data_IF_924468018434
#
_entry.id   IF_924468018434
#
_cell.length_a   1.000
_cell.length_b   1.000
_cell.length_c   1.000
_cell.angle_alpha   90.00
_cell.angle_beta   90.00
_cell.angle_gamma   90.00
#
_symmetry.space_group_name_H-M   'P 1'
#
loop_
_entity.id
_entity.type
_entity.pdbx_description
1 polymer ?
#
# COMPACT_ATOMS: atom_id res chain seq x y z
N UNK A 1 -7.34 30.53 9.11
CA UNK A 1 -8.20 29.85 10.02
C UNK A 1 -8.41 28.40 9.02
N UNK A 2 -7.65 27.47 10.00
CA UNK A 2 -8.04 25.85 9.28
C UNK A 2 -9.42 25.69 8.82
N UNK A 3 -8.91 25.26 8.05
CA UNK A 3 -10.85 24.81 7.33
C UNK A 3 -11.28 23.37 8.36
N UNK A 4 -12.76 23.19 8.22
CA UNK A 4 -12.78 21.65 9.03
C UNK A 4 -12.33 20.74 8.41
N UNK A 5 -12.50 20.68 7.08
CA UNK A 5 -11.65 19.57 6.14
C UNK A 5 -10.01 19.46 6.82
N UNK A 6 -9.72 19.95 6.80
CA UNK A 6 -8.22 19.91 7.00
C UNK A 6 -7.96 19.37 8.79
N UNK A 7 -8.85 19.68 9.70
CA UNK A 7 -8.85 19.49 10.77
C UNK A 7 -8.95 17.67 10.54
N UNK A 8 -9.87 17.32 10.08
CA UNK A 8 -10.59 16.13 9.79
C UNK A 8 -9.47 15.64 9.18
N UNK A 9 -8.90 15.90 7.82
CA UNK A 9 -8.04 14.59 7.53
C UNK A 9 -6.89 14.30 8.23
N UNK A 10 -6.13 15.48 9.43
CA UNK A 10 -5.03 15.35 10.26
C UNK A 10 -5.17 14.30 11.27
N UNK A 11 -6.45 13.86 11.53
CA UNK A 11 -7.08 12.73 12.71
C UNK A 11 -7.25 11.58 11.28
N UNK A 12 -6.97 11.33 10.05
CA UNK A 12 -7.17 9.79 9.73
C UNK A 12 -5.88 9.11 9.98
N UNK A 13 -5.84 8.10 10.18
CA UNK A 13 -5.12 7.61 10.55
C UNK A 13 -4.35 6.34 9.18
N UNK A 14 -3.22 6.13 9.02
CA UNK A 14 -3.03 5.31 7.96
C UNK A 14 -3.93 3.52 7.92
N UNK A 15 -4.45 3.10 9.72
CA UNK A 15 -4.81 2.12 9.42
C UNK A 15 -6.19 2.10 8.69
N UNK A 16 -6.67 3.23 8.96
CA UNK A 16 -8.06 3.39 8.19
C UNK A 16 -7.92 3.58 6.73
N UNK A 17 -7.07 3.96 6.48
CA UNK A 17 -6.85 4.08 4.91
C UNK A 17 -6.56 2.35 4.21
N UNK A 18 -6.02 2.14 4.97
CA UNK A 18 -5.53 0.06 4.69
C UNK A 18 -7.18 -0.26 4.60
N UNK A 19 -7.36 -0.21 5.38
CA UNK A 19 -9.18 -0.60 5.52
C UNK A 19 -9.78 -0.21 4.61
N UNK A 20 -9.91 1.13 4.08
CA UNK A 20 -10.70 1.35 3.18
C UNK A 20 -10.64 0.91 1.69
N UNK A 21 -8.81 0.79 1.71
CA UNK A 21 -8.51 0.23 0.50
C UNK A 21 -8.94 -1.13 0.12
N UNK A 22 -8.29 -2.10 1.07
CA UNK A 22 -9.11 -3.42 1.38
C UNK A 22 -10.51 -3.44 0.83
N UNK A 23 -11.55 -2.64 1.96
CA UNK A 23 -12.82 -3.17 1.28
C UNK A 23 -12.65 -2.88 -0.48
N UNK A 24 -12.26 -1.78 -1.09
CA UNK A 24 -12.15 -1.35 -2.15
C UNK A 24 -11.89 -2.42 -3.16
N UNK A 25 -10.67 -2.66 -3.20
CA UNK A 25 -10.42 -4.35 -3.39
C UNK A 25 -11.46 -5.44 -3.97
N UNK A 26 -12.04 -5.34 -2.71
CA UNK A 26 -13.09 -6.53 -2.35
C UNK A 26 -14.24 -6.10 -3.19
N UNK A 27 -14.72 -5.09 -3.04
CA UNK A 27 -15.90 -4.37 -4.01
C UNK A 27 -15.62 -4.34 -6.09
N UNK A 28 -14.16 -4.39 -5.94
CA UNK A 28 -14.13 -4.31 -7.44
C UNK A 28 -13.25 -5.65 -8.06
N UNK A 29 -13.63 -7.04 -7.10
CA UNK A 29 -13.09 -8.13 -7.48
C UNK A 29 -11.71 -8.17 -7.81
N UNK A 30 -10.89 -7.87 -6.88
CA UNK A 30 -9.50 -7.81 -7.13
C UNK A 30 -9.11 -8.70 -6.24
N UNK A 31 -7.86 -9.88 -6.49
CA UNK A 31 -7.38 -10.59 -5.60
C UNK A 31 -6.16 -10.19 -4.94
N UNK A 32 -6.51 -9.80 -3.82
CA UNK A 32 -5.79 -9.37 -2.77
C UNK A 32 -5.24 -10.44 -1.80
N UNK A 33 -3.62 -9.94 -1.00
CA UNK A 33 -3.30 -10.10 0.38
C UNK A 33 -2.56 -9.03 0.83
N UNK A 34 -3.38 -8.93 2.42
CA UNK A 34 -2.00 -8.22 2.73
C UNK A 34 -0.76 -8.66 3.67
N UNK A 35 0.05 -7.70 3.29
CA UNK A 35 1.56 -8.04 3.72
C UNK A 35 1.99 -7.36 4.97
N UNK A 36 2.05 -8.49 5.33
CA UNK A 36 2.79 -7.65 7.00
C UNK A 36 3.86 -7.04 7.73
N UNK A 37 4.21 -6.09 6.96
CA UNK A 37 5.49 -6.09 7.59
C UNK A 37 6.14 -5.14 8.52
N UNK A 38 5.00 -5.10 9.80
CA UNK A 38 5.45 -4.86 10.81
C UNK A 38 5.95 -5.17 11.23
N UNK A 39 7.61 -4.77 11.51
CA UNK A 39 8.81 -5.03 12.24
C UNK A 39 8.87 -5.09 13.60
N UNK A 40 9.32 -5.75 14.31
CA UNK A 40 9.78 -6.05 15.36
C UNK A 40 8.85 -5.97 16.37
N UNK A 41 7.64 -6.81 15.79
CA UNK A 41 6.48 -6.79 16.97
C UNK A 41 6.25 -8.35 16.50
N UNK A 42 6.26 -9.52 17.30
CA UNK A 42 5.94 -10.68 17.37
C UNK A 42 4.81 -10.17 18.02
N UNK A 43 3.53 -10.23 17.85
CA UNK A 43 2.15 -10.59 18.81
C UNK A 43 1.78 -11.64 18.88
N UNK A 44 1.75 -12.45 20.30
CA UNK A 44 1.53 -13.84 20.27
C UNK A 44 1.95 -15.01 19.70
N UNK A 45 3.41 -14.59 19.53
CA UNK A 45 3.98 -16.18 18.90
C UNK A 45 3.73 -15.96 17.31
N UNK A 46 3.02 -15.14 16.83
CA UNK A 46 3.33 -14.93 15.68
C UNK A 46 4.25 -14.87 14.74
N UNK A 47 4.87 -15.48 13.75
CA UNK A 47 6.41 -14.52 12.86
C UNK A 47 6.18 -13.99 11.94
N UNK A 48 6.95 -13.06 12.36
CA UNK A 48 7.19 -12.14 11.21
C UNK A 48 7.55 -12.88 9.79
N UNK A 49 6.83 -12.37 8.93
CA UNK A 49 7.63 -12.93 7.36
C UNK A 49 8.23 -12.08 6.96
N UNK A 50 9.71 -12.16 7.11
CA UNK A 50 10.50 -11.81 6.18
C UNK A 50 10.80 -12.17 4.57
N UNK A 51 10.79 -11.62 3.99
CA UNK A 51 10.74 -11.77 2.13
C UNK A 51 12.38 -11.50 2.29
N UNK A 52 13.05 -12.24 1.55
CA UNK A 52 14.47 -12.23 0.46
C UNK A 52 14.50 -12.23 -0.58
N UNK A 53 15.54 -11.28 -1.25
CA UNK A 53 15.96 -11.44 -1.91
C UNK A 53 17.62 -11.59 -2.20
N UNK A 54 17.98 -12.51 -3.03
CA UNK A 54 19.08 -12.80 -3.30
C UNK A 54 20.17 -12.62 -1.89
N UNK A 55 19.36 -13.62 -0.84
CA UNK A 55 19.92 -13.89 0.62
C UNK A 55 19.69 -12.78 1.45
N UNK A 56 19.59 -11.35 0.95
CA UNK A 56 19.27 -10.39 1.77
C UNK A 56 17.61 -10.26 2.34
N UNK A 57 17.82 -9.77 3.51
CA UNK A 57 16.04 -8.89 3.78
C UNK A 57 15.60 -8.17 3.11
N UNK A 58 14.30 -8.06 2.51
CA UNK A 58 13.82 -7.33 1.87
C UNK A 58 13.06 -5.79 2.70
N UNK A 59 13.83 -4.52 2.79
CA UNK A 59 13.06 -3.90 3.58
C UNK A 59 11.77 -3.23 2.74
N UNK A 60 11.37 -3.05 3.79
CA UNK A 60 10.13 -1.62 2.65
C UNK A 60 8.57 -2.59 1.85
N UNK A 61 8.37 -3.72 2.13
CA UNK A 61 7.54 -4.68 1.13
C UNK A 61 6.26 -3.50 1.35
N UNK A 62 5.80 -3.11 0.56
CA UNK A 62 4.29 -2.50 0.36
C UNK A 62 3.57 -3.63 1.31
N UNK A 63 2.08 -2.44 2.08
CA UNK A 63 1.27 -2.78 2.65
C UNK A 63 0.10 -4.13 2.19
N UNK A 64 0.17 -3.94 0.88
CA UNK A 64 -0.85 -4.72 -0.01
C UNK A 64 -0.53 -5.34 -1.03
N UNK A 65 -0.61 -6.66 -1.40
CA UNK A 65 -0.18 -7.11 -2.88
C UNK A 65 -1.64 -7.45 -3.68
N UNK A 66 -1.72 -6.98 -4.40
CA UNK A 66 -2.87 -6.97 -5.53
C UNK A 66 -2.72 -7.70 -6.95
N UNK A 67 -3.65 -8.83 -7.38
CA UNK A 67 -3.29 -8.80 -8.79
C UNK A 67 -4.84 -8.54 -9.56
N UNK A 68 -4.91 -7.97 -11.16
CA UNK A 68 -6.00 -7.96 -11.55
C UNK A 68 -5.77 -7.99 -13.27
N UNK A 69 -6.31 -8.98 -13.85
CA UNK A 69 -6.63 -9.20 -14.88
C UNK A 69 -4.13 -9.55 -15.46
N UNK A 70 -3.57 -9.93 -14.69
CA UNK A 70 -2.45 -10.75 -14.77
C UNK A 70 -1.53 -9.10 -14.61
N UNK A 71 -2.07 -8.12 -14.22
CA UNK A 71 -1.21 -6.65 -13.86
C UNK A 71 -0.93 -7.27 -12.17
N UNK A 72 0.36 -6.74 -11.71
CA UNK A 72 0.39 -7.35 -10.20
C UNK A 72 0.81 -6.24 -9.92
N UNK A 73 0.22 -5.70 -8.31
CA UNK A 73 -0.23 -4.37 -8.12
C UNK A 73 0.30 -4.25 -6.79
N UNK A 74 1.19 -3.27 -5.86
CA UNK A 74 1.82 -3.47 -4.99
C UNK A 74 1.42 -1.80 -4.38
N UNK A 75 0.16 -1.82 -3.14
CA UNK A 75 0.44 -0.90 -2.35
C UNK A 75 0.39 -0.22 -1.27
N UNK A 76 1.15 0.68 -1.24
CA UNK A 76 1.98 1.52 0.02
C UNK A 76 0.40 2.52 0.86
N UNK A 77 -0.05 2.11 1.72
CA UNK A 77 -0.60 3.16 2.33
C UNK A 77 -0.43 4.08 3.16
N UNK A 78 -0.54 5.19 3.18
CA UNK A 78 -0.45 6.26 3.88
C UNK A 78 -1.60 7.02 4.48
N UNK A 79 -1.03 8.05 5.87
CA UNK A 79 -2.38 8.78 6.47
C UNK A 79 -2.18 10.20 5.39
N UNK A 80 -3.40 10.89 4.97
CA UNK A 80 -3.10 11.87 4.51
C UNK A 80 -2.49 13.00 4.67
N UNK A 81 -2.00 13.35 6.04
CA UNK A 81 -1.46 14.28 6.11
C UNK A 81 -0.12 13.66 7.21
N UNK A 82 0.98 13.94 6.75
CA UNK A 82 2.48 13.74 7.64
C UNK A 82 2.53 12.61 7.30
N UNK A 83 1.87 11.58 6.79
CA UNK A 83 2.77 10.53 6.25
C UNK A 83 3.76 10.19 5.18
N UNK A 84 4.82 9.51 5.87
CA UNK A 84 5.81 9.56 4.37
C UNK A 84 6.50 8.04 4.14
N UNK A 85 7.27 8.07 3.33
CA UNK A 85 7.92 7.03 2.88
C UNK A 85 9.20 6.97 3.54
N UNK A 86 9.44 6.11 3.77
CA UNK A 86 10.92 5.49 3.78
C UNK A 86 11.77 5.07 3.14
N UNK A 87 12.68 5.05 3.18
CA UNK A 87 14.23 5.03 2.10
C UNK A 87 13.67 3.28 1.77
N UNK A 88 13.26 2.36 2.56
CA UNK A 88 13.28 1.18 1.70
C UNK A 88 11.67 0.93 1.44
N UNK A 89 10.78 1.73 2.31
CA UNK A 89 9.74 1.33 0.96
C UNK A 89 9.56 2.29 -0.23
N UNK A 90 10.33 3.03 -0.52
CA UNK A 90 10.68 4.24 -1.97
C UNK A 90 11.38 3.38 -2.90
N UNK A 91 12.57 3.12 -2.39
CA UNK A 91 13.38 1.51 -2.83
C UNK A 91 12.85 0.29 -3.21
N UNK A 92 11.67 -0.24 -2.58
CA UNK A 92 11.14 -1.33 -2.93
C UNK A 92 10.19 -0.76 -3.75
N UNK A 93 9.10 0.01 -4.26
CA UNK A 93 8.14 0.62 -5.40
C UNK A 93 8.96 0.97 -6.22
N UNK A 94 10.06 1.71 -6.76
CA UNK A 94 10.92 1.73 -7.42
C UNK A 94 11.30 0.82 -8.22
N UNK A 95 11.79 -0.36 -7.37
CA UNK A 95 11.88 -1.35 -7.63
C UNK A 95 10.83 -2.36 -8.58
N UNK A 96 9.78 -2.29 -7.95
CA UNK A 96 8.35 -2.94 -8.63
C UNK A 96 8.31 -2.37 -10.02
N UNK A 97 8.06 -0.86 -10.61
CA UNK A 97 8.06 -0.01 -11.03
C UNK A 97 8.88 -0.46 -12.11
N UNK A 98 10.03 -0.42 -12.18
CA UNK A 98 11.03 -0.66 -13.07
C UNK A 98 10.78 -2.32 -13.55
N UNK A 99 10.45 -2.99 -12.68
CA UNK A 99 10.71 -4.81 -13.19
C UNK A 99 8.75 -5.10 -14.21
N UNK A 100 8.30 -3.95 -14.06
CA UNK A 100 6.78 -4.24 -14.65
C UNK A 100 5.57 -4.23 -13.88
N UNK A 101 5.98 -4.02 -12.66
CA UNK A 101 4.78 -4.09 -11.99
C UNK A 101 4.32 -2.95 -11.21
N UNK A 102 3.06 -2.70 -10.88
CA UNK A 102 2.67 -1.24 -10.41
C UNK A 102 2.77 -0.98 -8.74
N UNK A 103 3.89 -0.39 -8.94
CA UNK A 103 4.05 0.06 -7.14
C UNK A 103 3.44 1.50 -7.19
N UNK A 104 2.81 1.77 -5.93
CA UNK A 104 1.69 2.83 -5.87
C UNK A 104 1.70 3.50 -4.68
N UNK A 105 1.74 4.73 -4.14
CA UNK A 105 1.05 5.40 -2.35
C UNK A 105 0.38 5.80 -2.80
N UNK A 106 -0.80 5.53 -2.08
CA UNK A 106 -2.14 5.54 -1.65
C UNK A 106 -2.57 6.56 -0.31
N UNK A 107 -3.31 7.64 -0.14
CA UNK A 107 -4.13 8.30 1.26
C UNK A 107 -5.14 8.63 0.93
N UNK A 108 -5.84 7.72 -0.20
CA UNK A 108 -7.05 7.93 0.04
C UNK A 108 -7.74 6.68 -1.68
N UNK A 109 -9.16 6.81 -1.09
CA UNK A 109 -10.04 5.93 -2.52
C UNK A 109 -9.58 7.06 -3.73
N UNK A 110 -9.81 8.13 -3.66
CA UNK A 110 -9.53 8.81 -5.20
C UNK A 110 -7.93 8.73 -5.71
N UNK A 111 -7.58 8.80 -4.72
CA UNK A 111 -5.54 8.68 -5.00
C UNK A 111 -5.53 7.04 -5.20
N UNK A 112 -5.95 6.28 -5.55
CA UNK A 112 -6.37 4.70 -5.87
C UNK A 112 -6.35 4.43 -6.65
N UNK A 113 -7.57 5.09 -7.40
CA UNK A 113 -8.37 4.92 -8.29
C UNK A 113 -8.13 6.04 -9.47
N UNK A 114 -7.39 6.57 -9.09
CA UNK A 114 -6.34 7.60 -10.34
C UNK A 114 -5.29 7.16 -10.53
N UNK A 115 -4.48 6.65 -9.66
CA UNK A 115 -2.97 5.71 -10.00
C UNK A 115 -2.82 4.38 -10.47
N UNK A 116 -4.49 4.01 -10.47
CA UNK A 116 -4.44 2.55 -10.99
C UNK A 116 -4.84 2.44 -12.58
N UNK A 117 -6.00 4.32 -12.69
CA UNK A 117 -6.13 4.72 -13.84
C UNK A 117 -5.49 4.54 -14.76
N UNK A 118 -4.14 5.68 -14.40
CA UNK A 118 -3.36 5.94 -15.01
C UNK A 118 -2.54 4.67 -15.61
N UNK A 119 -2.16 3.82 -14.11
CA UNK A 119 -1.36 2.50 -14.81
C UNK A 119 -2.03 1.60 -15.73
N UNK A 120 -3.54 2.02 -16.11
CA UNK A 120 -4.04 1.30 -17.02
C UNK A 120 -4.95 -0.16 -16.59
N UNK A 121 -5.03 -0.02 -15.37
CA UNK A 121 -5.42 -1.26 -14.46
C UNK A 121 -6.97 -1.16 -14.74
N UNK A 122 -7.47 -2.16 -15.12
CA UNK A 122 -9.28 -2.01 -14.96
C UNK A 122 -9.73 -2.16 -13.57
N UNK A 123 -10.57 -0.96 -13.08
CA UNK A 123 -11.30 -0.76 -11.60
C UNK A 123 -13.02 -1.38 -12.02
N UNK A 124 -13.30 -1.88 -12.92
CA UNK A 124 -14.69 -2.34 -13.76
C UNK A 124 -14.66 -4.07 -13.08
#
# INVERSE_FOLDING_TARGET
MRKKTDILEKEIKESSILKQVEEWLTVHHFWYMRCNNSAGKAQSGMFMRSFTCLGHQVAGVSDIYAIKDGVSIWIECKRPVGGRLSDGQRNFLDAMNRNGAVGIVVNSIESLELQLKEAGVNCE
#
